data_IF_798002173655
#
_entry.id   IF_798002173655
#
_cell.length_a   1.000
_cell.length_b   1.000
_cell.length_c   1.000
_cell.angle_alpha   90.00
_cell.angle_beta   90.00
_cell.angle_gamma   90.00
#
_symmetry.space_group_name_H-M   'P 1'
#
loop_
_entity.id
_entity.type
_entity.pdbx_description
1 polymer ?
#
# COMPACT_ATOMS: atom_id res chain seq x y z
N UNK A 1 11.72 11.82 -26.41
CA UNK A 1 11.78 10.20 -25.58
C UNK A 1 13.25 9.80 -25.44
N UNK A 2 13.50 9.89 -24.36
CA UNK A 2 14.92 8.42 -24.40
C UNK A 2 14.07 7.25 -24.33
N UNK A 3 14.80 6.34 -25.24
CA UNK A 3 14.54 4.93 -25.19
C UNK A 3 15.94 4.21 -26.03
N UNK A 4 16.12 3.09 -24.55
CA UNK A 4 17.26 2.28 -24.61
C UNK A 4 16.79 1.04 -24.85
N UNK A 5 17.69 0.43 -26.09
CA UNK A 5 17.75 -1.14 -26.24
C UNK A 5 17.97 -1.86 -24.73
N UNK A 6 17.05 -2.71 -23.79
CA UNK A 6 17.65 -3.63 -22.83
C UNK A 6 17.75 -4.87 -23.26
N UNK A 7 17.34 -5.65 -22.38
CA UNK A 7 17.54 -7.19 -22.53
C UNK A 7 16.35 -7.51 -21.65
N UNK A 8 15.21 -8.85 -22.58
CA UNK A 8 14.83 -9.26 -21.87
C UNK A 8 15.25 -10.92 -21.97
N UNK A 9 15.10 -11.61 -20.78
CA UNK A 9 15.52 -12.73 -20.10
C UNK A 9 14.34 -13.54 -18.96
N UNK A 10 14.79 -14.59 -18.79
CA UNK A 10 13.88 -15.41 -18.08
C UNK A 10 14.46 -15.42 -16.00
N UNK A 11 13.20 -15.00 -15.60
CA UNK A 11 13.61 -15.32 -14.50
C UNK A 11 12.76 -16.32 -13.39
N UNK A 12 13.48 -17.93 -13.85
CA UNK A 12 12.87 -19.02 -13.64
C UNK A 12 11.85 -19.31 -14.73
N UNK A 13 10.18 -19.74 -14.74
CA UNK A 13 9.38 -19.99 -15.57
C UNK A 13 8.94 -18.68 -16.23
N UNK A 14 9.29 -17.48 -16.11
CA UNK A 14 8.33 -16.19 -16.21
C UNK A 14 9.49 -15.39 -17.17
N UNK A 15 8.76 -14.30 -18.13
CA UNK A 15 9.50 -14.05 -18.84
C UNK A 15 9.94 -12.57 -17.75
N UNK A 16 11.30 -11.64 -18.23
CA UNK A 16 11.42 -10.52 -17.42
C UNK A 16 12.29 -9.37 -18.57
N UNK A 17 12.03 -8.09 -18.27
CA UNK A 17 13.43 -7.16 -18.88
C UNK A 17 13.79 -6.41 -17.82
N UNK A 18 15.07 -6.61 -17.93
CA UNK A 18 16.17 -5.42 -17.08
C UNK A 18 15.48 -3.98 -17.44
N UNK A 19 15.46 -3.59 -16.06
CA UNK A 19 15.11 -2.01 -16.10
C UNK A 19 16.58 -1.46 -16.17
N UNK A 20 16.93 -0.01 -16.62
CA UNK A 20 18.31 0.71 -16.40
C UNK A 20 17.92 1.28 -15.55
N UNK A 21 19.27 1.98 -15.15
CA UNK A 21 18.96 2.85 -13.90
C UNK A 21 18.31 4.16 -13.97
N UNK A 22 18.56 5.01 -15.09
CA UNK A 22 17.56 5.77 -15.59
C UNK A 22 16.39 6.19 -15.60
N UNK A 23 16.00 4.71 -15.74
CA UNK A 23 14.47 4.37 -15.76
C UNK A 23 13.70 3.47 -14.50
N UNK A 24 14.83 3.20 -13.50
CA UNK A 24 14.45 2.52 -12.13
C UNK A 24 13.29 3.22 -11.50
N UNK A 25 11.96 2.23 -11.02
CA UNK A 25 11.20 2.50 -10.81
C UNK A 25 11.10 2.47 -9.06
N UNK A 26 10.26 3.42 -8.59
CA UNK A 26 10.05 3.99 -7.10
C UNK A 26 9.19 2.90 -6.06
N UNK A 27 8.43 1.82 -6.80
CA UNK A 27 7.77 1.03 -6.33
C UNK A 27 7.92 -0.55 -6.65
N UNK A 28 7.57 -1.22 -5.28
CA UNK A 28 7.85 -2.88 -6.08
C UNK A 28 6.72 -3.25 -6.74
N UNK A 29 5.29 -2.72 -7.10
CA UNK A 29 4.54 -2.69 -8.09
C UNK A 29 4.08 -2.14 -9.14
N UNK A 30 3.47 -2.65 -10.18
CA UNK A 30 2.93 -2.21 -11.40
C UNK A 30 2.26 -2.53 -12.07
N UNK A 31 0.79 -1.97 -12.77
CA UNK A 31 0.00 -2.15 -13.61
C UNK A 31 1.04 -2.24 -14.90
N UNK A 32 0.80 -2.82 -15.83
CA UNK A 32 1.25 -3.59 -17.30
C UNK A 32 -0.25 -3.49 -18.29
N UNK A 33 0.02 -2.48 -19.06
CA UNK A 33 -1.09 -2.49 -19.87
C UNK A 33 -0.75 -2.70 -21.52
N UNK A 34 -1.67 -3.60 -22.55
CA UNK A 34 -1.27 -3.11 -23.88
C UNK A 34 -2.18 -1.81 -24.29
N UNK A 35 -1.19 -0.49 -24.96
CA UNK A 35 -2.02 0.25 -26.02
C UNK A 35 -2.22 -0.20 -27.17
N UNK A 36 -2.89 0.77 -27.90
CA UNK A 36 -3.52 0.35 -29.42
C UNK A 36 -2.71 -0.08 -30.22
N UNK A 37 -1.07 0.30 -30.16
CA UNK A 37 0.06 -0.09 -31.08
C UNK A 37 0.72 -1.37 -30.76
N UNK A 38 0.29 -1.74 -29.57
CA UNK A 38 0.60 -3.03 -29.01
C UNK A 38 1.83 -3.07 -28.15
N UNK A 39 2.12 -1.84 -28.06
CA UNK A 39 3.52 -1.25 -26.81
C UNK A 39 3.07 -1.83 -25.21
N UNK A 40 4.10 -2.37 -23.95
CA UNK A 40 3.55 -2.74 -23.14
C UNK A 40 3.45 -1.02 -22.27
N UNK A 41 2.80 -0.92 -21.46
CA UNK A 41 2.61 0.46 -20.99
C UNK A 41 2.86 0.14 -19.17
N UNK A 42 4.24 0.43 -19.02
CA UNK A 42 4.20 0.34 -17.35
C UNK A 42 4.07 1.38 -16.35
N UNK A 43 3.15 0.80 -15.60
CA UNK A 43 2.85 2.32 -14.69
C UNK A 43 3.16 1.70 -12.91
N UNK A 44 3.75 2.85 -12.40
CA UNK A 44 4.07 2.47 -10.90
C UNK A 44 2.59 2.37 -10.22
N UNK A 45 2.45 1.86 -9.14
CA UNK A 45 1.62 1.61 -8.10
C UNK A 45 2.01 2.38 -6.63
N UNK A 46 1.32 3.34 -6.79
CA UNK A 46 2.20 3.80 -5.50
C UNK A 46 1.44 3.53 -4.50
N UNK A 47 1.82 3.13 -3.60
CA UNK A 47 1.12 3.05 -1.83
C UNK A 47 0.40 4.18 -1.58
N UNK A 48 -1.22 3.81 -1.84
CA UNK A 48 -1.99 4.88 -1.08
C UNK A 48 -2.18 5.54 0.35
N UNK A 49 -0.75 5.32 0.82
CA UNK A 49 -0.89 5.43 2.59
C UNK A 49 -2.03 6.67 3.08
N UNK A 50 -2.00 7.84 2.11
CA UNK A 50 -2.61 8.90 2.20
C UNK A 50 -3.68 8.93 2.51
N UNK A 51 -4.52 8.08 1.08
CA UNK A 51 -5.99 7.89 0.67
C UNK A 51 -6.42 6.57 1.58
N UNK A 52 -5.95 5.75 2.08
CA UNK A 52 -6.48 4.66 3.19
C UNK A 52 -6.66 5.50 4.70
N UNK A 53 -5.41 6.81 4.94
CA UNK A 53 -5.76 6.87 6.06
C UNK A 53 -7.00 8.42 5.55
N UNK A 54 -6.92 8.91 5.11
CA UNK A 54 -8.21 9.96 4.70
C UNK A 54 -9.01 9.19 4.56
N UNK A 55 -9.58 8.17 4.06
CA UNK A 55 -10.80 7.30 3.95
C UNK A 55 -11.33 6.77 5.44
N UNK A 56 -9.98 6.30 5.82
CA UNK A 56 -10.35 5.89 7.71
C UNK A 56 -11.00 6.81 8.31
N UNK A 57 -10.37 8.08 8.26
CA UNK A 57 -10.75 9.43 8.53
C UNK A 57 -12.13 10.17 8.13
N UNK A 58 -12.49 9.74 7.02
CA UNK A 58 -13.66 9.91 6.13
C UNK A 58 -15.01 9.09 7.12
N UNK A 59 -14.58 8.02 7.64
CA UNK A 59 -15.64 7.05 8.13
C UNK A 59 -15.80 7.35 9.46
N UNK A 60 -14.91 7.99 10.09
CA UNK A 60 -14.49 8.46 11.11
C UNK A 60 -16.03 9.80 11.36
N UNK A 61 -16.39 10.59 10.67
CA UNK A 61 -16.92 11.79 10.72
C UNK A 61 -18.22 11.37 10.83
N UNK A 62 -18.90 9.97 10.77
CA UNK A 62 -20.36 9.60 11.09
C UNK A 62 -20.25 9.24 12.24
N UNK A 63 -19.26 9.07 13.25
CA UNK A 63 -19.63 8.80 14.79
C UNK A 63 -19.85 9.80 15.59
N UNK A 64 -21.10 9.56 16.02
CA UNK A 64 -22.24 10.65 17.14
C UNK A 64 -20.80 10.50 18.55
N UNK A 65 -21.53 11.12 19.16
CA UNK A 65 -20.50 12.03 19.92
C UNK A 65 -21.12 11.39 21.54
N UNK A 66 -22.34 10.54 20.99
CA UNK A 66 -22.39 9.39 22.19
C UNK A 66 -21.46 8.40 22.31
N UNK A 67 -21.79 7.82 21.43
CA UNK A 67 -20.23 6.48 21.22
C UNK A 67 -18.98 7.38 21.25
N UNK A 68 -18.38 8.44 21.16
CA UNK A 68 -16.97 8.67 21.58
C UNK A 68 -17.02 8.81 23.21
N UNK A 69 -18.24 9.91 23.56
CA UNK A 69 -18.48 9.48 24.80
C UNK A 69 -18.27 7.93 26.17
N UNK A 70 -18.92 7.18 25.08
CA UNK A 70 -19.21 5.51 25.05
C UNK A 70 -17.59 5.22 25.39
N UNK A 71 -16.96 5.32 24.28
CA UNK A 71 -15.49 5.28 23.92
C UNK A 71 -14.25 5.51 25.39
N UNK A 72 -14.49 6.70 25.29
CA UNK A 72 -13.62 7.53 26.43
C UNK A 72 -14.19 6.97 27.56
N UNK A 73 -15.13 7.00 27.84
CA UNK A 73 -15.23 6.54 29.15
C UNK A 73 -14.83 4.54 29.59
N UNK A 74 -14.82 3.58 28.29
CA UNK A 74 -14.11 2.49 27.96
C UNK A 74 -12.74 2.81 27.98
N UNK A 75 -12.35 3.45 28.08
CA UNK A 75 -10.69 3.55 27.87
C UNK A 75 -10.27 3.72 29.45
N UNK A 76 -11.06 4.84 30.06
CA UNK A 76 -10.84 5.04 31.51
C UNK A 76 -10.92 4.16 32.35
N UNK A 77 -11.62 2.98 32.38
CA UNK A 77 -11.34 2.05 33.07
C UNK A 77 -10.42 1.24 33.08
N UNK A 78 -9.49 1.13 34.25
CA UNK A 78 -7.95 0.38 34.59
C UNK A 78 -8.50 -1.14 33.96
N UNK A 79 -7.54 -1.46 33.21
CA UNK A 79 -7.25 -2.69 32.93
C UNK A 79 -7.46 -3.59 34.15
N UNK A 80 -7.89 -4.92 34.35
CA UNK A 80 -7.73 -5.38 35.73
C UNK A 80 -6.02 -6.00 35.64
N UNK A 81 -5.28 -5.64 36.81
CA UNK A 81 -4.04 -6.29 37.12
C UNK A 81 -4.03 -7.32 36.69
N UNK A 82 -3.22 -7.94 35.71
CA UNK A 82 -3.12 -9.27 35.23
C UNK A 82 -2.11 -10.02 36.69
N UNK A 83 -2.43 -11.03 37.14
CA UNK A 83 -1.47 -11.82 37.97
C UNK A 83 -0.37 -12.59 37.32
N UNK A 84 0.26 -12.45 38.16
CA UNK A 84 1.49 -13.06 37.22
C UNK A 84 1.72 -14.07 38.54
N UNK A 85 1.42 -15.55 37.71
CA UNK A 85 2.14 -16.94 38.40
C UNK A 85 3.38 -16.94 38.65
N UNK A 86 3.67 -17.19 40.10
CA UNK A 86 5.09 -17.03 40.11
C UNK A 86 5.66 -18.26 39.94
N UNK A 87 7.07 -17.93 39.37
CA UNK A 87 8.07 -19.45 39.39
C UNK A 87 8.13 -19.87 40.11
#
# INVERSE_FOLDING_TARGET
MNALTTRVFNNGNSQAVRIPAEFRLDTDRVTISRNEQGDLVIHPLRAQRGASLLQALDELRGVDDAFIAALEAEQDHPLPMQEREGL
#
